data_IF_337375659082
#
_entry.id   IF_337375659082
#
_cell.length_a   1.000
_cell.length_b   1.000
_cell.length_c   1.000
_cell.angle_alpha   90.00
_cell.angle_beta   90.00
_cell.angle_gamma   90.00
#
_symmetry.space_group_name_H-M   'P 1'
#
loop_
_entity.id
_entity.type
_entity.pdbx_description
1 polymer ?
#
# COMPACT_ATOMS: atom_id res chain seq x y z
N UNK A 1 -3.63 -13.91 11.79
CA UNK A 1 -3.01 -13.03 10.60
C UNK A 1 -3.65 -12.20 10.31
N UNK A 2 -2.63 -11.37 9.51
CA UNK A 2 -3.21 -10.56 8.39
C UNK A 2 -2.32 -10.23 7.15
N UNK A 3 -3.27 -10.09 6.18
CA UNK A 3 -2.49 -9.21 4.66
C UNK A 3 -2.96 -8.14 4.62
N UNK A 4 -1.89 -7.13 4.61
CA UNK A 4 -1.98 -5.25 4.22
C UNK A 4 -3.08 -5.11 4.47
N UNK A 5 -3.71 -5.61 6.24
CA UNK A 5 -5.12 -4.60 6.77
C UNK A 5 -5.12 -3.96 7.94
N UNK A 6 -3.35 -4.29 8.44
CA UNK A 6 -3.12 -3.84 9.73
C UNK A 6 -3.32 -2.32 9.87
N UNK A 7 -2.63 -1.74 8.25
CA UNK A 7 -1.99 -0.51 8.42
C UNK A 7 -3.48 0.46 8.26
N UNK A 8 -4.62 0.19 8.31
CA UNK A 8 -5.75 1.16 8.29
C UNK A 8 -6.24 1.52 9.59
N UNK A 9 -5.70 1.27 10.72
CA UNK A 9 -5.72 1.54 12.14
C UNK A 9 -5.90 3.35 12.28
N UNK A 10 -6.65 3.57 12.76
CA UNK A 10 -6.90 5.29 13.57
C UNK A 10 -5.54 5.58 14.14
N UNK A 11 -5.70 4.20 15.22
CA UNK A 11 -5.06 4.64 16.41
C UNK A 11 -4.17 2.89 16.79
N UNK A 12 -3.08 2.84 16.10
CA UNK A 12 -2.27 1.27 15.95
C UNK A 12 -2.33 1.25 17.28
N UNK A 13 -1.59 1.78 18.10
CA UNK A 13 -1.41 1.68 19.43
C UNK A 13 -2.44 0.67 20.48
N UNK A 14 -2.85 1.82 20.00
CA UNK A 14 -4.74 0.85 20.86
C UNK A 14 -5.25 -0.78 19.51
N UNK A 15 -5.12 -0.60 18.69
CA UNK A 15 -5.50 -2.09 18.02
C UNK A 15 -4.66 -3.01 18.03
N UNK A 16 -3.44 -2.76 18.41
CA UNK A 16 -2.26 -3.59 18.65
C UNK A 16 -2.14 -4.15 19.44
N UNK A 17 -2.59 -3.74 21.36
CA UNK A 17 -3.37 -4.00 22.33
C UNK A 17 -4.25 -4.72 22.48
N UNK A 18 -5.55 -4.30 22.19
CA UNK A 18 -6.66 -5.28 21.53
C UNK A 18 -6.53 -6.44 20.94
N UNK A 19 -5.69 -6.41 19.89
CA UNK A 19 -5.02 -8.08 19.21
C UNK A 19 -4.11 -8.75 20.40
N UNK A 20 -2.74 -7.82 21.39
CA UNK A 20 -2.46 -8.74 22.07
C UNK A 20 -3.59 -9.42 23.39
N UNK A 21 -4.35 -8.51 23.57
CA UNK A 21 -5.32 -9.16 24.34
C UNK A 21 -6.13 -10.25 24.34
N UNK A 22 -6.23 -10.58 23.07
CA UNK A 22 -6.91 -11.37 22.36
C UNK A 22 -6.18 -12.71 21.80
N UNK A 23 -5.41 -12.79 21.74
CA UNK A 23 -4.65 -14.22 21.61
C UNK A 23 -4.44 -14.58 22.74
N UNK A 24 -4.37 -16.06 22.74
CA UNK A 24 -3.85 -17.12 23.60
C UNK A 24 -2.60 -16.76 24.46
N UNK A 25 -2.74 -17.34 25.55
CA UNK A 25 -0.87 -17.17 26.16
C UNK A 25 -0.14 -18.34 24.76
N UNK A 26 1.13 -17.77 24.43
CA UNK A 26 1.84 -17.86 23.94
C UNK A 26 1.40 -18.35 22.21
N UNK A 27 0.36 -17.46 21.71
CA UNK A 27 -0.26 -17.06 20.57
C UNK A 27 0.89 -16.27 19.84
N UNK A 28 0.46 -16.23 18.39
CA UNK A 28 1.47 -15.06 17.61
C UNK A 28 0.75 -14.75 16.66
N UNK A 29 0.82 -13.54 16.46
CA UNK A 29 0.15 -12.51 15.27
C UNK A 29 1.61 -12.32 14.16
N UNK A 30 1.16 -12.68 12.59
CA UNK A 30 1.87 -12.46 11.99
C UNK A 30 0.52 -11.57 10.71
N UNK A 31 1.77 -10.94 10.38
CA UNK A 31 1.21 -9.67 8.59
C UNK A 31 2.25 -9.29 8.43
N UNK A 32 1.69 -8.83 7.01
CA UNK A 32 2.74 -8.18 5.87
C UNK A 32 1.98 -6.63 5.95
N UNK A 33 2.62 -5.76 5.73
CA UNK A 33 2.57 -4.41 5.39
C UNK A 33 3.65 -3.97 4.49
N UNK A 34 3.41 -2.80 3.43
CA UNK A 34 4.58 -2.19 2.86
C UNK A 34 5.07 -1.73 3.16
N UNK A 35 6.58 -1.64 3.06
CA UNK A 35 7.64 -0.40 3.05
C UNK A 35 7.64 0.83 2.51
N UNK A 36 8.69 1.67 2.20
CA UNK A 36 8.52 3.11 2.12
C UNK A 36 8.20 3.04 0.37
N UNK A 37 7.23 4.11 0.06
CA UNK A 37 6.46 4.41 -1.11
C UNK A 37 7.49 4.11 -2.49
N UNK A 38 9.32 4.71 -2.33
CA UNK A 38 9.93 4.69 -3.28
C UNK A 38 10.18 3.14 -3.64
N UNK A 39 9.71 2.55 -3.32
CA UNK A 39 10.28 0.75 -3.18
C UNK A 39 9.32 0.16 -3.94
N UNK A 40 8.27 0.65 -4.09
CA UNK A 40 6.89 0.43 -4.70
C UNK A 40 6.14 1.36 -5.65
N UNK A 41 7.00 1.00 -6.59
CA UNK A 41 7.00 1.93 -7.78
C UNK A 41 5.67 1.62 -8.50
N UNK A 42 4.63 0.91 -8.40
CA UNK A 42 2.73 0.76 -8.72
C UNK A 42 2.47 1.43 -8.16
N UNK A 43 2.73 2.49 -6.75
CA UNK A 43 2.12 3.89 -5.52
C UNK A 43 2.66 4.74 -6.09
N UNK A 44 4.41 4.65 -6.00
CA UNK A 44 5.24 6.07 -5.72
C UNK A 44 4.82 6.61 -7.58
N UNK A 45 4.96 5.99 -8.58
CA UNK A 45 4.63 6.53 -10.24
C UNK A 45 3.65 6.92 -10.60
N UNK A 46 2.10 6.09 -10.33
CA UNK A 46 0.89 6.59 -9.95
C UNK A 46 0.62 7.56 -9.54
N UNK A 47 1.20 8.31 -8.30
CA UNK A 47 1.07 9.26 -7.61
C UNK A 47 2.02 10.77 -8.29
N UNK A 48 3.16 10.50 -8.71
CA UNK A 48 3.77 11.53 -9.31
C UNK A 48 2.90 11.43 -10.75
N UNK A 49 2.66 10.77 -11.81
CA UNK A 49 1.90 11.32 -12.96
C UNK A 49 0.41 12.01 -12.38
N UNK A 50 -0.38 11.53 -10.75
CA UNK A 50 -1.33 11.80 -11.38
C UNK A 50 -1.29 13.27 -10.46
N UNK A 51 -0.35 13.80 -10.15
CA UNK A 51 0.14 14.52 -9.11
C UNK A 51 0.67 16.14 -10.50
N UNK A 52 0.51 15.65 -11.37
CA UNK A 52 0.95 16.74 -12.82
C UNK A 52 -0.24 17.14 -13.17
N UNK A 53 -1.52 16.32 -12.63
CA UNK A 53 -2.61 17.11 -13.37
C UNK A 53 -4.19 17.47 -12.52
N UNK A 54 -3.56 16.71 -11.12
CA UNK A 54 -4.69 16.91 -9.84
C UNK A 54 -3.81 17.07 -8.63
N UNK A 55 -4.54 18.10 -7.63
CA UNK A 55 -3.92 18.59 -6.49
C UNK A 55 -4.23 17.13 -5.86
N UNK A 56 -3.35 16.45 -5.55
CA UNK A 56 -3.78 15.45 -4.10
C UNK A 56 -3.20 15.87 -2.61
N UNK A 57 -4.16 15.66 -1.94
CA UNK A 57 -4.11 15.71 -0.51
C UNK A 57 -2.97 14.94 0.08
N UNK A 58 -2.20 15.73 0.96
CA UNK A 58 -0.44 14.91 1.13
C UNK A 58 -1.01 14.89 2.94
N UNK A 59 -1.43 13.09 2.96
CA UNK A 59 -1.71 13.02 4.70
C UNK A 59 -1.07 13.19 5.58
N UNK A 60 -0.19 13.89 6.53
CA UNK A 60 0.54 13.30 7.87
C UNK A 60 1.49 12.37 7.80
N UNK A 61 2.82 12.01 7.83
CA UNK A 61 3.14 10.82 8.18
C UNK A 61 2.85 9.81 9.01
N UNK A 62 2.56 8.38 8.80
CA UNK A 62 1.74 7.50 9.88
C UNK A 62 0.48 7.73 9.26
N UNK A 63 -0.29 8.44 8.80
CA UNK A 63 -1.99 8.61 8.56
C UNK A 63 -1.88 7.17 8.14
N UNK A 64 -3.55 6.50 8.50
CA UNK A 64 -3.98 5.48 8.34
C UNK A 64 -4.11 5.37 6.62
N UNK A 65 -3.41 4.11 6.16
CA UNK A 65 -3.14 3.74 4.49
C UNK A 65 -2.44 2.80 4.22
N UNK A 66 -1.95 2.52 2.71
CA UNK A 66 -0.86 1.21 2.81
C UNK A 66 0.52 1.56 3.16
N UNK A 67 0.84 2.67 3.65
CA UNK A 67 2.31 2.99 3.64
C UNK A 67 2.06 3.46 5.67
N UNK A 68 0.89 3.57 6.44
CA UNK A 68 1.15 3.88 8.01
C UNK A 68 2.65 2.95 8.47
N UNK A 69 2.83 2.41 7.78
CA UNK A 69 4.03 1.05 8.83
C UNK A 69 5.05 1.14 7.94
N UNK A 70 5.67 1.94 6.94
CA UNK A 70 6.69 2.12 5.94
C UNK A 70 8.21 2.07 7.02
N UNK A 71 7.68 2.86 7.95
CA UNK A 71 9.41 3.09 9.29
C UNK A 71 8.60 1.82 10.09
N UNK A 72 10.25 1.55 10.50
CA UNK A 72 10.52 0.12 10.71
C UNK A 72 10.82 0.08 12.44
N UNK A 73 10.97 1.27 12.43
CA UNK A 73 11.19 2.11 13.86
C UNK A 73 9.95 2.10 14.51
N UNK A 74 8.96 2.89 13.42
CA UNK A 74 7.94 3.14 14.40
C UNK A 74 6.76 1.84 14.52
N UNK A 75 6.89 1.00 13.65
CA UNK A 75 6.39 -0.60 13.53
C UNK A 75 7.31 -1.39 14.61
N UNK A 76 8.86 -1.11 14.81
CA UNK A 76 8.95 -2.20 16.17
C UNK A 76 8.34 -1.14 17.61
N UNK A 77 7.82 0.24 17.56
CA UNK A 77 7.05 0.74 18.72
C UNK A 77 6.36 0.27 18.70
N UNK A 78 5.14 0.49 18.04
CA UNK A 78 3.92 -0.16 17.98
C UNK A 78 3.78 -1.44 18.92
N UNK A 79 4.55 -2.56 18.35
CA UNK A 79 4.53 -3.63 18.34
C UNK A 79 5.19 -3.68 20.64
N UNK A 80 6.28 -3.33 20.61
CA UNK A 80 6.50 -3.14 21.29
C UNK A 80 5.91 -2.47 22.74
N UNK A 81 5.61 -1.45 22.47
CA UNK A 81 3.97 -1.04 23.29
C UNK A 81 3.28 -1.50 23.99
N UNK A 82 2.49 -2.37 22.99
CA UNK A 82 1.49 -3.17 22.84
C UNK A 82 1.93 -4.38 24.02
N UNK A 83 3.11 -4.71 24.54
CA UNK A 83 3.79 -5.85 24.87
C UNK A 83 3.58 -7.13 24.56
N UNK A 84 3.86 -6.97 22.95
CA UNK A 84 4.60 -8.23 22.07
C UNK A 84 6.04 -8.86 22.07
N UNK A 85 6.15 -9.78 22.40
CA UNK A 85 7.65 -10.65 22.26
C UNK A 85 8.32 -10.78 21.83
N UNK A 86 9.23 -11.41 21.29
CA UNK A 86 9.99 -11.89 19.96
C UNK A 86 9.57 -11.42 18.73
N UNK A 87 9.83 -10.41 18.47
CA UNK A 87 10.18 -9.23 17.33
C UNK A 87 10.02 -9.56 16.19
N UNK A 88 9.79 -10.32 15.04
CA UNK A 88 10.50 -10.01 14.23
C UNK A 88 10.32 -9.18 13.06
N UNK A 89 11.28 -8.43 12.28
CA UNK A 89 10.49 -7.71 10.71
C UNK A 89 11.59 -7.50 10.13
N UNK A 90 10.92 -8.88 8.82
CA UNK A 90 12.22 -8.86 7.87
C UNK A 90 11.81 -8.47 6.78
N UNK A 91 12.74 -7.60 5.95
CA UNK A 91 12.62 -7.26 4.36
C UNK A 91 12.27 -8.60 3.55
N UNK A 92 11.23 -8.17 2.40
CA UNK A 92 10.61 -9.37 1.79
C UNK A 92 10.44 -8.19 0.25
N UNK A 93 11.15 -7.88 -0.81
CA UNK A 93 11.26 -7.87 -1.72
C UNK A 93 10.96 -8.83 -3.11
N UNK A 94 10.00 -8.75 -3.37
CA UNK A 94 9.05 -9.45 -4.86
C UNK A 94 8.40 -9.37 -5.61
N UNK A 95 8.26 -9.47 -7.05
CA UNK A 95 7.45 -8.71 -7.85
C UNK A 95 5.85 -9.24 -7.46
N UNK A 96 5.07 -8.48 -7.87
CA UNK A 96 4.11 -8.24 -7.94
C UNK A 96 3.48 -8.48 -9.46
N UNK A 97 2.27 -9.40 -9.61
CA UNK A 97 1.52 -9.03 -10.52
C UNK A 97 -0.06 -8.40 -10.03
N UNK A 98 -0.17 -7.41 -10.81
CA UNK A 98 -1.07 -6.52 -10.82
C UNK A 98 -2.43 -6.66 -12.10
N UNK A 99 -3.68 -6.81 -12.07
CA UNK A 99 -4.16 -6.69 -12.97
C UNK A 99 -4.24 -7.96 -13.66
N UNK A 100 -4.02 -9.16 -13.51
CA UNK A 100 -3.73 -10.41 -14.08
C UNK A 100 -4.77 -10.46 -15.48
N UNK A 101 -4.42 -10.84 -16.85
CA UNK A 101 -5.55 -10.86 -17.82
C UNK A 101 -5.87 -9.60 -18.22
N UNK A 102 -5.09 -8.76 -17.67
CA UNK A 102 -5.76 -7.30 -18.54
C UNK A 102 -4.60 -6.81 -19.77
N UNK A 103 -4.89 -6.30 -20.63
CA UNK A 103 -4.37 -5.34 -21.40
C UNK A 103 -3.94 -4.06 -20.63
N UNK A 104 -2.71 -3.07 -21.31
CA UNK A 104 -2.37 -1.96 -20.61
C UNK A 104 -3.17 -1.26 -20.01
N UNK A 105 -3.92 -0.39 -21.16
CA UNK A 105 -5.22 0.68 -21.21
C UNK A 105 -6.30 -0.20 -20.29
N UNK A 106 -6.70 -1.54 -19.98
CA UNK A 106 -7.99 -1.45 -18.85
C UNK A 106 -7.41 -1.98 -17.88
N UNK A 107 -5.61 -2.18 -17.33
CA UNK A 107 -4.76 -2.26 -16.19
C UNK A 107 -4.79 -0.84 -15.99
N UNK A 108 -4.81 0.11 -15.98
CA UNK A 108 -4.46 1.88 -15.86
C UNK A 108 -5.67 2.00 -15.62
N UNK A 109 -6.98 1.98 -16.25
CA UNK A 109 -8.37 2.38 -16.11
C UNK A 109 -8.55 1.67 -14.90
N UNK A 110 -8.68 0.55 -14.52
CA UNK A 110 -8.98 -0.37 -13.33
C UNK A 110 -8.01 0.26 -12.48
N UNK A 111 -6.46 0.75 -12.59
CA UNK A 111 -6.36 1.34 -11.44
C UNK A 111 -6.71 2.61 -11.03
N UNK A 112 -6.95 3.33 -11.46
CA UNK A 112 -7.45 4.96 -11.22
C UNK A 112 -8.51 4.77 -10.32
N UNK A 113 -8.95 3.34 -10.23
CA UNK A 113 -10.45 2.91 -9.36
C UNK A 113 -10.33 2.63 -8.13
N UNK A 114 -8.62 2.00 -7.75
CA UNK A 114 -7.99 1.73 -6.79
C UNK A 114 -8.00 2.92 -5.50
N UNK A 115 -7.84 4.00 -5.50
CA UNK A 115 -7.51 5.01 -4.87
C UNK A 115 -9.00 5.73 -4.74
N UNK A 116 -9.51 5.70 -3.42
CA UNK A 116 -10.83 6.59 -3.70
C UNK A 116 -10.65 7.85 -3.56
N UNK A 117 -9.96 8.66 -3.36
CA UNK A 117 -9.81 10.10 -3.13
C UNK A 117 -9.43 10.52 -5.19
N UNK A 118 -8.78 9.66 -5.56
CA UNK A 118 -8.67 9.86 -7.54
C UNK A 118 -10.02 9.39 -7.83
N UNK A 119 -10.68 8.76 -7.68
CA UNK A 119 -12.06 8.09 -7.94
C UNK A 119 -13.31 9.33 -8.08
N UNK A 120 -12.98 9.92 -6.54
CA UNK A 120 -13.94 10.92 -6.69
C UNK A 120 -13.75 12.10 -7.31
N UNK A 121 -11.92 12.36 -7.17
CA UNK A 121 -11.81 13.70 -8.45
C UNK A 121 -11.81 13.11 -9.58
N UNK A 122 -11.48 12.04 -10.48
CA UNK A 122 -11.94 11.80 -11.85
C UNK A 122 -13.59 12.14 -12.03
N UNK A 123 -14.43 11.96 -10.93
CA UNK A 123 -15.74 12.09 -11.10
C UNK A 123 -16.01 13.35 -12.03
N UNK A 124 -15.57 14.61 -10.78
CA UNK A 124 -15.84 15.85 -10.86
C UNK A 124 -15.14 16.34 -12.54
N UNK A 125 -14.24 15.69 -13.11
CA UNK A 125 -13.37 16.09 -13.99
C UNK A 125 -14.07 15.82 -15.09
N UNK A 126 -13.06 16.91 -16.19
CA UNK A 126 -13.45 16.51 -18.15
C UNK A 126 -13.29 15.20 -18.56
N UNK A 127 -13.94 14.79 -19.44
CA UNK A 127 -13.79 13.71 -20.58
C UNK A 127 -12.11 13.82 -20.89
N UNK A 128 -11.80 14.86 -21.33
CA UNK A 128 -10.24 15.03 -21.92
C UNK A 128 -9.16 15.10 -20.93
N UNK A 129 -9.39 15.36 -19.68
CA UNK A 129 -8.54 15.70 -18.45
C UNK A 129 -8.24 13.86 -18.13
N UNK A 130 -9.68 12.98 -18.10
CA UNK A 130 -9.36 11.65 -17.38
C UNK A 130 -8.44 10.99 -18.85
N UNK A 131 -8.97 11.19 -19.48
CA UNK A 131 -7.92 10.70 -20.87
C UNK A 131 -5.86 11.37 -21.17
N UNK A 132 -6.16 12.29 -20.78
CA UNK A 132 -4.66 13.04 -20.56
C UNK A 132 -4.20 12.11 -19.34
N UNK A 133 -4.85 12.23 -18.20
CA UNK A 133 -4.25 11.10 -17.32
C UNK A 133 -3.92 9.75 -17.35
N UNK A 134 -5.18 9.11 -17.88
CA UNK A 134 -5.13 7.68 -18.31
C UNK A 134 -3.86 7.48 -19.60
N UNK A 135 -3.56 8.57 -20.19
CA UNK A 135 -2.33 7.95 -21.56
C UNK A 135 -1.00 8.44 -20.94
N UNK A 136 -0.79 9.25 -19.56
CA UNK A 136 0.18 9.52 -19.15
C UNK A 136 0.49 8.36 -18.43
N UNK A 137 -0.46 7.54 -17.43
CA UNK A 137 -0.38 6.64 -16.87
C UNK A 137 0.42 5.16 -17.35
N UNK A 138 -0.59 5.38 -18.40
CA UNK A 138 0.25 4.28 -19.82
C UNK A 138 1.21 3.90 -20.25
N UNK A 139 1.91 5.40 -20.55
CA UNK A 139 3.22 5.45 -20.83
C UNK A 139 4.21 5.16 -19.74
N UNK A 140 4.29 5.78 -18.67
CA UNK A 140 4.44 5.35 -17.13
C UNK A 140 4.89 3.93 -16.43
N UNK A 141 3.77 3.51 -16.94
CA UNK A 141 3.46 1.56 -16.25
C UNK A 141 3.84 0.68 -18.22
N UNK A 142 4.20 1.08 -18.97
CA UNK A 142 4.47 0.36 -20.22
C UNK A 142 5.73 -0.22 -19.98
N UNK A 143 6.78 0.14 -19.27
CA UNK A 143 8.16 -0.80 -18.99
C UNK A 143 7.33 -1.97 -18.01
N UNK A 144 6.26 -2.26 -17.19
CA UNK A 144 6.17 -3.56 -16.35
C UNK A 144 5.22 -3.81 -17.23
N UNK A 145 4.81 -3.65 -18.02
CA UNK A 145 3.61 -4.24 -19.26
C UNK A 145 4.39 -5.69 -19.62
N UNK A 146 3.34 -6.69 -19.38
CA UNK A 146 4.05 -8.26 -19.38
C UNK A 146 3.22 -8.52 -20.37
N UNK A 147 2.30 -8.03 -21.06
CA UNK A 147 1.15 -8.77 -21.81
C UNK A 147 -0.01 -9.15 -21.26
N UNK A 148 0.30 -9.64 -19.59
CA UNK A 148 -0.94 -10.15 -18.96
C UNK A 148 -1.53 -9.94 -17.81
N UNK A 149 -1.47 -7.92 -17.64
CA UNK A 149 -0.78 -7.55 -16.52
C UNK A 149 0.49 -6.94 -16.38
N UNK A 150 0.61 -6.20 -15.44
CA UNK A 150 1.66 -5.29 -14.96
C UNK A 150 2.38 -6.13 -13.99
N UNK A 151 3.60 -6.28 -14.14
CA UNK A 151 4.41 -6.98 -12.98
C UNK A 151 5.57 -5.63 -12.13
N UNK A 152 4.98 -5.01 -11.38
CA UNK A 152 6.01 -4.23 -10.46
C UNK A 152 6.79 -4.80 -9.28
N UNK A 153 7.93 -4.73 -9.53
CA UNK A 153 9.09 -4.66 -8.16
C UNK A 153 8.05 -4.20 -6.75
N UNK A 154 8.39 -5.23 -6.01
CA UNK A 154 7.96 -4.40 -4.62
C UNK A 154 8.76 -4.52 -3.16
N UNK A 155 8.23 -3.89 -2.21
CA UNK A 155 9.12 -3.91 -0.95
C UNK A 155 7.99 -4.23 -0.11
N UNK A 156 8.45 -5.44 0.90
CA UNK A 156 7.15 -5.19 2.37
C UNK A 156 7.91 -5.87 3.32
N UNK A 157 7.28 -5.32 4.46
CA UNK A 157 7.34 -5.87 5.92
C UNK A 157 6.73 -7.07 6.20
N UNK A 158 7.68 -8.68 6.34
CA UNK A 158 6.71 -9.63 7.32
C UNK A 158 6.91 -9.63 8.52
N UNK A 159 6.12 -9.92 9.27
CA UNK A 159 5.79 -9.45 10.87
C UNK A 159 5.89 -10.21 11.55
N UNK A 160 6.38 -11.00 12.52
CA UNK A 160 5.91 -11.91 13.37
C UNK A 160 5.81 -11.56 15.06
N UNK A 161 5.47 -11.46 15.81
CA UNK A 161 5.15 -11.51 17.55
C UNK A 161 4.91 -12.61 18.23
N UNK A 162 5.13 -12.43 19.60
CA UNK A 162 4.41 -13.46 20.40
C UNK A 162 3.70 -13.03 21.20
N UNK A 163 2.55 -13.40 21.97
CA UNK A 163 2.19 -12.67 23.36
C UNK A 163 2.76 -13.46 24.60
#
# INVERSE_FOLDING_TARGET
FSRFGVMFFENPYQAFKNIHSTLKQSGQLSFVCWQNPSLNPWQSLSIAVIKEFLELPSPPPKSPGPFAFEDKDYLLDILESSNFENIEISDNKEDITMFSGKELRQACEDYLTINPVVTEMLKNSTDLLKDQILNALMESFSEFDNGNGLVFPSATWIVSANK
#
